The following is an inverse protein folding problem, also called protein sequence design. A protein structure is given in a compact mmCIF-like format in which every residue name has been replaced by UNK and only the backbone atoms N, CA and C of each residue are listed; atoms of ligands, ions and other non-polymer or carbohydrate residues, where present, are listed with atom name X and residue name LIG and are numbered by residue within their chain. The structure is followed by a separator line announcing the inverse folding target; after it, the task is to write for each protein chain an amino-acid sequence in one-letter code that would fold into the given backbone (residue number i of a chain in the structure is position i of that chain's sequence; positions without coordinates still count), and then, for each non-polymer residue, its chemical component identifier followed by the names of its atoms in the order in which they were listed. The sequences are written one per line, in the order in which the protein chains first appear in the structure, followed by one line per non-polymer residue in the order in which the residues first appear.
data_IF_868985045255
#
_entry.id   IF_868985045255
#
_cell.length_a   1.000
_cell.length_b   1.000
_cell.length_c   1.000
_cell.angle_alpha   90.00
_cell.angle_beta   90.00
_cell.angle_gamma   90.00
#
_symmetry.space_group_name_H-M   'P 1'
#
loop_
_entity.id
_entity.type
_entity.pdbx_description
1 polymer ?
#
# COMPACT_ATOMS: atom_id res chain seq x y z
N UNK A 1 -1.22 -43.13 -3.88
CA UNK A 1 0.24 -43.22 -4.33
C UNK A 1 0.50 -41.72 -4.55
N UNK A 2 1.51 -41.47 -3.53
CA UNK A 2 1.80 -39.94 -2.45
C UNK A 2 3.42 -39.94 -3.29
N UNK A 3 3.87 -39.57 -4.51
CA UNK A 3 5.06 -39.11 -4.46
C UNK A 3 5.61 -38.07 -3.30
N UNK A 4 7.19 -38.23 -2.77
CA UNK A 4 7.66 -37.35 -2.29
C UNK A 4 8.87 -36.51 -3.08
N UNK A 5 8.70 -35.63 -2.58
CA UNK A 5 9.87 -34.00 -3.63
C UNK A 5 9.78 -33.10 -2.20
N UNK A 6 11.08 -33.65 -1.72
CA UNK A 6 11.97 -32.40 -0.70
C UNK A 6 11.29 -30.91 -1.30
N UNK A 7 11.17 -30.36 -0.25
CA UNK A 7 11.44 -28.57 -0.11
C UNK A 7 12.70 -28.75 0.57
N UNK A 8 13.41 -27.16 0.06
CA UNK A 8 14.74 -26.59 0.13
C UNK A 8 14.99 -26.08 1.47
N UNK A 9 15.77 -26.48 2.51
CA UNK A 9 16.02 -25.99 3.48
C UNK A 9 16.32 -24.73 3.65
N UNK A 10 15.88 -23.53 4.24
CA UNK A 10 16.59 -21.99 4.32
C UNK A 10 17.02 -21.82 5.67
N UNK A 11 18.31 -22.30 5.24
CA UNK A 11 19.15 -21.76 6.80
C UNK A 11 19.61 -20.50 6.56
N UNK A 12 19.53 -19.45 7.44
CA UNK A 12 20.03 -18.04 7.17
C UNK A 12 19.36 -17.21 8.66
N UNK A 13 19.57 -18.09 9.92
CA UNK A 13 19.46 -16.72 10.77
C UNK A 13 21.15 -15.85 10.82
N UNK A 14 20.68 -14.68 11.36
CA UNK A 14 22.18 -13.66 11.08
C UNK A 14 22.23 -13.93 12.89
N UNK A 15 23.34 -15.36 12.77
CA UNK A 15 24.41 -15.24 13.98
C UNK A 15 24.53 -13.47 14.30
N UNK A 16 24.32 -13.28 15.43
CA UNK A 16 25.22 -12.21 16.03
C UNK A 16 26.54 -12.75 16.37
N UNK A 17 27.57 -12.39 15.45
CA UNK A 17 29.04 -12.73 15.90
C UNK A 17 29.24 -11.84 16.80
N UNK A 18 29.36 -12.69 18.44
CA UNK A 18 30.47 -12.92 19.32
C UNK A 18 31.69 -12.38 18.72
N UNK A 19 32.25 -11.24 18.97
CA UNK A 19 33.70 -10.91 18.80
C UNK A 19 34.69 -11.90 19.36
N UNK A 20 35.49 -12.22 18.48
CA UNK A 20 36.59 -13.41 19.22
C UNK A 20 37.56 -12.79 20.48
N UNK A 21 37.69 -14.12 21.41
CA UNK A 21 38.85 -13.88 22.42
C UNK A 21 39.82 -13.17 22.30
N UNK A 22 40.25 -12.44 23.32
CA UNK A 22 41.52 -11.33 23.65
C UNK A 22 42.45 -12.16 23.32
N UNK A 23 43.47 -12.22 22.27
CA UNK A 23 45.01 -12.87 22.12
C UNK A 23 45.54 -12.27 22.91
N UNK A 24 46.73 -13.11 23.49
CA UNK A 24 48.01 -13.07 24.55
C UNK A 24 48.55 -11.65 24.02
N UNK A 25 49.01 -10.52 24.29
CA UNK A 25 50.23 -10.17 24.80
C UNK A 25 51.34 -10.70 25.06
N UNK A 26 52.00 -11.29 24.15
CA UNK A 26 53.44 -11.85 24.13
C UNK A 26 54.65 -10.83 24.10
N UNK A 27 55.28 -10.83 25.24
CA UNK A 27 56.12 -10.40 25.35
C UNK A 27 56.89 -9.22 24.45
N UNK A 28 58.01 -8.03 25.08
CA UNK A 28 58.26 -6.73 24.35
C UNK A 28 59.31 -7.42 23.20
N UNK A 29 60.06 -7.38 22.11
CA UNK A 29 61.14 -7.52 21.42
C UNK A 29 62.46 -6.96 22.36
N UNK A 30 63.60 -8.18 22.32
CA UNK A 30 64.98 -7.59 22.71
C UNK A 30 65.52 -6.47 21.78
N UNK A 31 66.33 -5.70 22.21
CA UNK A 31 67.03 -4.22 21.51
C UNK A 31 67.78 -4.96 21.03
N UNK A 32 68.07 -5.22 19.71
CA UNK A 32 69.12 -5.42 18.88
C UNK A 32 69.66 -4.27 18.43
N UNK A 33 71.51 -4.29 19.20
CA UNK A 33 72.76 -3.24 18.80
C UNK A 33 72.36 -2.89 17.30
N UNK A 34 72.45 -1.96 16.50
CA UNK A 34 72.84 -1.18 15.28
C UNK A 34 73.49 0.42 16.13
N UNK A 35 74.64 0.60 16.16
CA UNK A 35 75.09 1.88 16.41
C UNK A 35 75.15 2.62 14.36
N UNK A 36 75.18 3.80 14.48
CA UNK A 36 75.66 4.97 14.24
C UNK A 36 74.85 6.09 14.42
N UNK A 37 76.14 7.43 14.48
CA UNK A 37 75.68 8.87 14.41
C UNK A 37 74.84 9.83 14.71
N UNK A 38 75.37 9.88 16.07
CA UNK A 38 74.77 11.37 16.97
C UNK A 38 76.13 12.21 17.21
N UNK A 39 76.88 12.52 16.80
CA UNK A 39 77.85 13.63 17.46
C UNK A 39 77.29 14.57 18.47
N UNK A 40 78.06 14.76 19.60
CA UNK A 40 77.20 15.66 20.64
C UNK A 40 76.61 14.93 21.83
N UNK A 41 77.42 14.36 22.83
CA UNK A 41 77.06 14.36 24.21
C UNK A 41 77.78 14.88 25.34
N UNK A 42 77.06 15.86 25.66
CA UNK A 42 78.06 15.99 27.34
C UNK A 42 78.27 14.84 28.36
N UNK A 43 79.15 15.01 29.08
CA UNK A 43 79.38 13.91 30.63
C UNK A 43 77.71 13.81 30.95
N UNK A 44 76.82 12.88 30.91
CA UNK A 44 75.68 12.51 32.01
C UNK A 44 76.42 12.01 33.02
N UNK A 45 76.26 12.98 34.27
CA UNK A 45 76.74 11.89 35.56
C UNK A 45 76.12 10.26 35.94
N UNK A 46 76.21 9.68 36.60
CA UNK A 46 76.02 8.67 37.25
C UNK A 46 74.39 9.08 38.31
N UNK A 47 74.49 10.19 38.65
CA UNK A 47 73.65 11.11 38.94
C UNK A 47 72.09 11.35 38.26
N UNK A 48 72.73 11.59 37.47
CA UNK A 48 71.21 11.98 36.02
C UNK A 48 70.71 11.21 35.76
N UNK A 49 71.78 9.73 35.54
CA UNK A 49 71.09 8.37 35.03
C UNK A 49 70.18 7.83 36.43
N UNK A 50 70.68 8.28 37.40
CA UNK A 50 69.49 7.41 38.49
C UNK A 50 68.29 8.38 38.93
N UNK A 51 68.31 9.18 38.37
CA UNK A 51 67.08 10.22 38.38
C UNK A 51 66.33 9.77 36.92
N UNK A 52 67.03 9.88 36.04
CA UNK A 52 66.04 9.58 35.02
C UNK A 52 65.28 8.23 35.07
N UNK A 53 66.15 6.85 35.60
CA UNK A 53 65.44 5.99 35.86
C UNK A 53 64.16 6.22 37.10
N UNK A 54 64.71 6.68 38.02
CA UNK A 54 63.48 7.44 38.97
C UNK A 54 62.17 7.88 38.29
N UNK A 55 62.67 8.89 37.48
CA UNK A 55 61.49 9.57 36.70
C UNK A 55 60.61 8.44 35.94
N UNK A 56 60.75 7.50 35.14
CA UNK A 56 60.58 6.61 34.20
C UNK A 56 60.03 5.21 35.05
N UNK A 57 60.35 5.24 36.21
CA UNK A 57 59.54 4.44 36.59
C UNK A 57 58.00 5.07 37.63
N UNK A 58 58.08 5.86 38.08
CA UNK A 58 57.16 7.26 38.79
C UNK A 58 55.98 7.41 37.33
N UNK A 59 56.49 7.81 36.13
CA UNK A 59 55.99 8.18 35.06
C UNK A 59 54.67 6.49 34.54
N UNK A 60 55.81 5.48 34.38
CA UNK A 60 54.87 4.55 34.17
C UNK A 60 53.62 4.12 35.43
N UNK A 61 54.20 4.11 36.69
CA UNK A 61 53.49 4.25 38.01
C UNK A 61 52.11 4.44 37.60
N UNK A 62 52.46 6.30 37.33
CA UNK A 62 51.06 7.07 36.92
C UNK A 62 50.60 6.73 35.92
N UNK A 63 50.78 6.59 34.84
CA UNK A 63 50.13 5.76 33.78
C UNK A 63 49.32 4.42 34.06
N UNK A 64 49.97 3.93 35.02
CA UNK A 64 49.36 2.56 34.96
C UNK A 64 47.72 2.78 35.99
N UNK A 65 48.04 4.12 36.80
CA UNK A 65 46.98 4.27 37.78
C UNK A 65 45.63 4.87 36.98
N UNK A 66 46.20 5.69 35.44
CA UNK A 66 44.98 6.39 34.87
C UNK A 66 44.52 5.31 34.21
N UNK A 67 45.05 4.59 33.57
CA UNK A 67 44.33 3.34 32.89
C UNK A 67 43.29 2.50 33.66
N UNK A 68 44.46 2.42 34.77
CA UNK A 68 43.35 1.54 35.55
C UNK A 68 41.86 2.11 35.98
N UNK A 69 42.08 3.35 36.34
CA UNK A 69 40.94 4.15 36.61
C UNK A 69 39.95 4.20 35.50
N UNK A 70 40.28 4.47 34.27
CA UNK A 70 39.62 4.49 32.83
C UNK A 70 39.26 3.41 32.26
N UNK A 71 39.54 2.49 32.79
CA UNK A 71 39.46 0.71 32.74
C UNK A 71 38.02 0.58 33.41
N UNK A 72 38.23 1.24 34.76
CA UNK A 72 37.02 0.80 36.05
C UNK A 72 35.99 2.17 35.54
N UNK A 73 36.44 2.88 34.88
CA UNK A 73 35.08 3.86 34.33
C UNK A 73 34.92 3.13 33.14
N UNK A 74 34.65 2.35 32.78
CA UNK A 74 34.58 1.90 31.40
C UNK A 74 33.66 0.74 31.79
N UNK A 75 34.29 0.07 32.71
CA UNK A 75 33.39 -1.02 33.35
C UNK A 75 32.13 -0.76 34.04
N UNK A 76 32.46 0.42 34.43
CA UNK A 76 31.16 0.76 34.88
C UNK A 76 29.76 1.21 34.28
N UNK A 77 30.46 2.17 33.24
CA UNK A 77 29.66 2.43 31.60
C UNK A 77 29.06 1.28 31.21
N UNK A 78 29.81 0.07 30.91
CA UNK A 78 29.31 -1.03 30.26
C UNK A 78 28.17 -1.10 31.15
N UNK A 79 28.13 -1.59 32.21
CA UNK A 79 27.06 -2.42 33.17
C UNK A 79 25.91 -1.58 33.45
N UNK A 80 25.92 -0.23 33.49
CA UNK A 80 25.35 0.86 33.42
C UNK A 80 24.32 0.36 31.86
N UNK A 81 25.03 0.00 30.92
CA UNK A 81 24.77 -0.03 28.95
C UNK A 81 23.86 -1.76 29.40
N UNK A 82 24.63 -2.63 30.06
CA UNK A 82 23.79 -3.79 30.15
C UNK A 82 22.18 -3.61 30.69
N UNK A 83 22.41 -2.99 32.11
CA UNK A 83 21.17 -2.92 32.32
C UNK A 83 20.14 -2.54 31.68
N UNK A 84 20.12 -1.15 31.08
CA UNK A 84 19.59 -0.76 29.88
C UNK A 84 19.10 -1.74 28.61
N UNK A 85 20.17 -2.45 28.21
CA UNK A 85 19.60 -3.54 27.49
C UNK A 85 18.61 -4.41 27.81
N UNK A 86 18.73 -5.01 29.19
CA UNK A 86 17.93 -6.22 29.98
C UNK A 86 16.79 -5.54 29.73
N UNK A 87 16.48 -4.09 30.39
CA UNK A 87 15.34 -3.32 30.69
C UNK A 87 14.23 -3.35 29.12
N UNK A 88 15.40 -3.27 27.78
CA UNK A 88 15.24 -2.97 26.78
C UNK A 88 14.43 -4.98 26.16
N UNK A 89 14.86 -5.38 26.48
CA UNK A 89 15.00 -6.75 26.19
C UNK A 89 13.61 -7.17 26.16
N UNK A 90 13.18 -7.13 28.22
CA UNK A 90 11.90 -7.49 28.28
C UNK A 90 10.81 -6.66 28.12
N UNK A 91 11.10 -4.88 27.90
CA UNK A 91 9.68 -4.80 26.81
C UNK A 91 9.63 -4.62 25.28
N UNK A 92 10.37 -5.52 24.52
CA UNK A 92 10.56 -6.35 23.40
C UNK A 92 9.29 -7.46 23.56
N UNK A 93 10.42 -8.54 24.59
CA UNK A 93 8.89 -9.38 24.75
C UNK A 93 7.95 -8.93 24.91
N UNK A 94 7.23 -8.30 26.09
CA UNK A 94 6.18 -8.01 26.06
C UNK A 94 5.29 -7.67 25.26
N UNK A 95 5.90 -6.84 23.81
CA UNK A 95 5.54 -6.03 23.14
C UNK A 95 5.24 -7.47 21.96
N UNK A 96 6.50 -8.41 21.61
CA UNK A 96 6.06 -9.65 20.91
C UNK A 96 4.79 -10.63 21.45
N UNK A 97 4.76 -10.36 23.10
CA UNK A 97 3.47 -11.25 23.22
C UNK A 97 2.25 -10.74 23.30
N UNK A 98 2.16 -9.17 23.28
CA UNK A 98 0.93 -8.39 23.22
C UNK A 98 0.47 -8.71 21.21
N UNK A 99 1.65 -8.53 20.61
CA UNK A 99 1.40 -8.93 19.13
C UNK A 99 0.92 -10.61 18.64
N UNK A 100 1.74 -11.10 19.21
CA UNK A 100 1.46 -12.50 19.28
C UNK A 100 0.01 -12.86 19.49
N UNK A 101 -0.73 -11.79 20.86
CA UNK A 101 -2.14 -12.49 21.21
C UNK A 101 -2.98 -11.66 20.42
N UNK A 102 -2.63 -10.30 19.77
CA UNK A 102 -3.55 -9.40 18.99
C UNK A 102 -3.93 -10.74 18.12
N UNK A 103 -2.72 -10.91 17.44
CA UNK A 103 -3.04 -11.92 15.70
C UNK A 103 -3.79 -12.94 16.33
N UNK A 104 -3.26 -13.69 17.21
CA UNK A 104 -4.08 -14.88 17.06
C UNK A 104 -5.62 -14.45 17.35
N UNK A 105 -6.06 -13.54 17.88
CA UNK A 105 -7.61 -12.66 18.57
C UNK A 105 -8.12 -12.27 16.90
N UNK A 106 -7.43 -12.04 16.25
CA UNK A 106 -7.66 -11.28 14.33
C UNK A 106 -8.10 -12.55 13.77
N UNK A 107 -7.18 -13.47 14.46
CA UNK A 107 -7.37 -14.58 13.29
C UNK A 107 -8.78 -15.63 13.44
N UNK A 108 -8.95 -15.52 14.84
CA UNK A 108 -10.11 -16.02 15.84
C UNK A 108 -11.42 -15.11 14.90
N UNK A 109 -11.79 -13.88 15.08
CA UNK A 109 -12.51 -12.89 14.60
C UNK A 109 -12.68 -13.64 12.83
N UNK A 110 -11.73 -13.00 12.22
CA UNK A 110 -11.84 -13.70 10.79
C UNK A 110 -12.88 -14.67 10.41
N UNK A 111 -11.70 -15.88 11.25
CA UNK A 111 -12.87 -17.71 10.88
C UNK A 111 -13.80 -17.00 11.19
N UNK A 112 -14.46 -16.25 12.77
CA UNK A 112 -15.46 -16.81 13.06
C UNK A 112 -16.61 -15.31 12.20
N UNK A 113 -16.47 -14.41 10.95
CA UNK A 113 -16.97 -14.02 10.40
C UNK A 113 -17.50 -14.85 8.85
N UNK A 114 -16.23 -15.44 8.96
CA UNK A 114 -16.01 -16.49 7.99
C UNK A 114 -17.44 -17.76 7.91
N UNK A 115 -17.28 -18.26 8.89
CA UNK A 115 -18.48 -19.34 9.35
C UNK A 115 -19.74 -18.72 9.58
N UNK A 116 -19.98 -17.39 10.03
CA UNK A 116 -21.46 -16.86 10.04
C UNK A 116 -21.91 -16.69 8.62
N UNK A 117 -20.80 -16.06 7.71
CA UNK A 117 -21.50 -15.64 6.11
C UNK A 117 -21.46 -17.06 5.36
N UNK A 118 -20.26 -18.52 5.80
CA UNK A 118 -20.91 -19.34 4.86
C UNK A 118 -22.64 -19.96 5.90
N UNK A 119 -22.79 -20.06 6.38
CA UNK A 119 -23.61 -20.52 7.66
C UNK A 119 -25.15 -19.41 6.71
N UNK A 120 -25.05 -18.04 6.55
CA UNK A 120 -25.62 -17.70 6.09
C UNK A 120 -25.88 -17.68 4.43
N UNK A 121 -24.97 -18.05 3.80
CA UNK A 121 -24.95 -18.59 2.57
C UNK A 121 -25.66 -19.76 2.20
N UNK A 122 -25.38 -20.82 3.02
CA UNK A 122 -25.82 -22.29 3.10
C UNK A 122 -28.22 -21.82 3.42
N UNK A 123 -27.37 -21.01 4.52
CA UNK A 123 -29.38 -20.91 4.61
C UNK A 123 -30.46 -19.98 3.70
N UNK A 124 -29.47 -19.45 2.92
CA UNK A 124 -29.79 -18.55 1.90
C UNK A 124 -30.47 -19.55 0.25
N UNK A 125 -29.42 -20.41 0.00
CA UNK A 125 -29.12 -21.59 -0.85
C UNK A 125 -29.91 -22.48 -0.82
N UNK A 126 -30.61 -22.76 0.45
CA UNK A 126 -31.76 -23.82 0.83
C UNK A 126 -33.18 -23.03 1.07
N UNK A 127 -33.02 -22.01 1.14
CA UNK A 127 -34.54 -21.23 0.70
C UNK A 127 -34.53 -21.16 -0.75
N UNK A 128 -33.65 -20.91 -1.73
CA UNK A 128 -33.36 -20.75 -3.22
C UNK A 128 -33.84 -22.08 -3.59
N UNK A 129 -33.60 -23.36 -2.52
CA UNK A 129 -33.61 -24.14 -3.71
C UNK A 129 -35.24 -24.95 -3.19
N UNK A 130 -35.67 -24.51 -2.33
CA UNK A 130 -37.35 -24.46 -1.62
C UNK A 130 -38.14 -23.72 -2.59
N UNK A 131 -37.64 -22.46 -2.89
CA UNK A 131 -38.70 -22.12 -3.91
C UNK A 131 -38.35 -22.41 -5.05
N UNK A 132 -37.26 -22.34 -5.65
CA UNK A 132 -37.69 -23.31 -7.12
C UNK A 132 -38.24 -24.61 -7.12
N UNK A 133 -38.40 -25.77 -6.01
CA UNK A 133 -39.22 -26.71 -6.35
C UNK A 133 -40.68 -26.38 -6.37
N UNK A 134 -41.17 -24.85 -5.67
CA UNK A 134 -41.99 -24.53 -5.56
C UNK A 134 -42.67 -23.91 -7.16
N UNK A 135 -42.08 -23.49 -7.83
CA UNK A 135 -41.88 -22.97 -9.00
C UNK A 135 -42.14 -24.38 -9.89
N UNK A 136 -41.29 -25.52 -9.88
CA UNK A 136 -41.21 -26.61 -10.53
C UNK A 136 -42.69 -27.63 -10.28
N UNK A 137 -43.39 -27.33 -9.25
CA UNK A 137 -44.57 -27.43 -8.67
C UNK A 137 -45.52 -26.90 -9.84
N UNK A 138 -45.71 -25.62 -9.54
CA UNK A 138 -46.35 -24.74 -9.99
C UNK A 138 -46.75 -24.88 -11.76
N UNK A 139 -45.56 -25.40 -12.25
CA UNK A 139 -45.13 -25.42 -13.76
C UNK A 139 -45.61 -26.64 -14.15
N UNK A 140 -45.60 -27.42 -13.73
CA UNK A 140 -46.27 -29.06 -13.70
C UNK A 140 -48.23 -28.77 -13.71
N UNK A 141 -48.55 -28.21 -12.81
CA UNK A 141 -49.85 -28.06 -12.79
C UNK A 141 -50.13 -27.02 -13.98
N UNK A 142 -49.65 -26.10 -13.99
CA UNK A 142 -49.97 -25.01 -14.84
C UNK A 142 -50.27 -25.79 -16.84
N UNK A 143 -49.08 -27.31 -16.67
CA UNK A 143 -48.69 -27.54 -17.16
C UNK A 143 -50.05 -28.79 -18.23
N UNK A 144 -50.02 -29.32 -16.84
CA UNK A 144 -51.42 -30.40 -16.50
C UNK A 144 -52.79 -29.31 -17.00
N UNK A 145 -53.22 -28.40 -16.35
CA UNK A 145 -54.31 -27.80 -16.65
C UNK A 145 -54.67 -27.11 -18.41
N UNK A 146 -53.62 -26.63 -18.73
CA UNK A 146 -53.30 -26.14 -19.90
C UNK A 146 -54.02 -27.59 -21.06
N UNK A 147 -53.14 -28.50 -20.53
CA UNK A 147 -53.36 -29.84 -21.39
C UNK A 147 -55.19 -30.53 -20.92
N UNK A 148 -55.46 -30.13 -20.14
CA UNK A 148 -56.82 -30.20 -19.74
C UNK A 148 -57.86 -29.15 -20.43
N UNK A 149 -57.58 -27.84 -19.91
CA UNK A 149 -58.43 -27.16 -20.96
C UNK A 149 -58.30 -27.63 -22.90
N UNK A 150 -57.12 -27.82 -22.92
CA UNK A 150 -57.23 -28.05 -24.62
C UNK A 150 -57.90 -29.16 -24.72
N UNK A 151 -57.56 -30.32 -24.14
CA UNK A 151 -58.90 -31.58 -24.50
C UNK A 151 -59.93 -31.69 -24.19
N UNK A 152 -60.85 -30.47 -23.27
CA UNK A 152 -61.35 -30.31 -23.19
C UNK A 152 -62.99 -29.56 -24.20
N UNK A 153 -62.30 -28.87 -24.72
CA UNK A 153 -62.98 -28.32 -26.23
C UNK A 153 -62.10 -28.82 -27.31
N UNK A 154 -62.48 -29.86 -28.03
CA UNK A 154 -62.05 -30.30 -29.28
C UNK A 154 -63.19 -29.28 -30.26
N UNK A 155 -62.62 -28.16 -30.58
CA UNK A 155 -62.95 -28.02 -31.95
C UNK A 155 -62.33 -26.10 -32.24
N UNK A 156 -62.41 -25.65 -33.23
CA UNK A 156 -61.83 -24.40 -34.28
C UNK A 156 -62.86 -24.07 -34.11
N UNK A 157 -62.31 -22.62 -33.78
CA UNK A 157 -63.48 -21.47 -33.49
C UNK A 157 -64.30 -21.33 -34.57
N UNK A 158 -65.80 -21.18 -34.45
CA UNK A 158 -66.88 -21.24 -35.19
C UNK A 158 -67.06 -19.51 -35.99
N UNK A 159 -66.40 -19.44 -37.09
CA UNK A 159 -66.37 -18.27 -37.90
C UNK A 159 -67.92 -18.06 -38.13
N UNK A 160 -68.93 -18.22 -37.92
CA UNK A 160 -70.30 -17.46 -38.64
C UNK A 160 -70.86 -16.52 -37.21
N UNK A 161 -70.41 -16.75 -36.29
CA UNK A 161 -70.93 -16.00 -35.40
C UNK A 161 -70.28 -14.48 -35.29
N UNK A 162 -69.37 -13.90 -36.44
CA UNK A 162 -68.75 -12.87 -36.03
C UNK A 162 -68.84 -11.85 -37.10
N UNK A 163 -70.01 -10.85 -37.15
CA UNK A 163 -70.07 -10.40 -38.65
C UNK A 163 -68.68 -9.18 -38.40
N UNK A 164 -67.88 -8.91 -37.95
CA UNK A 164 -66.82 -8.51 -37.65
C UNK A 164 -65.54 -8.19 -38.79
N UNK A 165 -65.99 -9.54 -39.21
CA UNK A 165 -64.40 -9.49 -40.93
C UNK A 165 -64.98 -9.49 -42.01
N UNK A 166 -66.16 -8.96 -42.00
CA UNK A 166 -66.64 -8.07 -43.58
C UNK A 166 -66.57 -6.69 -43.67
N UNK A 167 -65.19 -5.86 -44.24
CA UNK A 167 -64.94 -4.99 -44.57
C UNK A 167 -65.63 -4.43 -45.92
N UNK A 168 -66.08 -3.75 -46.57
CA UNK A 168 -65.58 -2.34 -47.01
C UNK A 168 -66.43 -1.33 -46.67
N UNK A 169 -65.96 0.26 -47.03
CA UNK A 169 -65.58 1.45 -47.47
C UNK A 169 -66.80 3.15 -46.79
N UNK A 170 -66.18 3.76 -46.95
CA UNK A 170 -66.45 5.19 -47.13
C UNK A 170 -67.33 5.73 -45.82
N UNK A 171 -66.59 7.39 -46.25
CA UNK A 171 -66.89 8.10 -46.15
C UNK A 171 -67.21 9.03 -44.36
N UNK A 172 -66.48 10.04 -43.99
CA UNK A 172 -66.57 11.87 -43.71
C UNK A 172 -67.84 12.14 -42.77
N UNK A 173 -67.03 12.89 -41.92
CA UNK A 173 -67.18 14.16 -41.48
C UNK A 173 -67.92 14.57 -40.15
N UNK A 174 -67.19 15.44 -39.39
CA UNK A 174 -67.71 16.63 -38.49
C UNK A 174 -67.89 16.39 -37.56
N UNK A 175 -67.23 17.50 -36.19
CA UNK A 175 -67.36 18.73 -35.63
C UNK A 175 -67.89 18.19 -33.69
N UNK A 176 -66.46 18.13 -33.47
CA UNK A 176 -66.65 19.81 -32.30
C UNK A 176 -67.06 19.60 -30.85
N UNK A 177 -66.01 19.90 -29.94
CA UNK A 177 -66.13 20.08 -28.42
C UNK A 177 -66.81 19.38 -26.71
N UNK A 178 -66.09 19.22 -26.09
CA UNK A 178 -65.06 19.95 -25.42
C UNK A 178 -64.26 19.04 -23.98
N UNK A 179 -62.87 19.70 -23.93
CA UNK A 179 -62.88 19.28 -22.54
C UNK A 179 -62.77 18.04 -21.34
N UNK A 180 -62.53 17.29 -20.43
CA UNK A 180 -61.01 17.50 -20.29
C UNK A 180 -60.79 16.11 -19.65
N UNK A 181 -59.16 15.62 -19.24
CA UNK A 181 -58.68 14.93 -18.09
C UNK A 181 -58.50 13.52 -18.83
N UNK A 182 -57.12 13.11 -18.24
CA UNK A 182 -56.65 12.10 -19.24
C UNK A 182 -56.52 10.80 -18.35
N UNK A 183 -57.48 9.35 -18.79
CA UNK A 183 -57.04 8.47 -18.62
C UNK A 183 -56.56 7.76 -20.24
N UNK A 184 -55.63 7.04 -20.25
CA UNK A 184 -55.45 6.90 -21.11
C UNK A 184 -54.49 5.10 -21.07
N UNK A 185 -54.68 4.31 -21.17
CA UNK A 185 -54.44 3.18 -21.09
C UNK A 185 -53.91 2.34 -22.47
N UNK A 186 -53.40 1.64 -22.35
CA UNK A 186 -53.53 0.03 -23.62
C UNK A 186 -53.45 0.81 -24.90
N UNK A 187 -52.18 -0.07 -25.83
CA UNK A 187 -52.84 -0.55 -26.73
C UNK A 187 -52.17 -2.29 -26.58
N UNK A 188 -52.36 -3.30 -27.28
CA UNK A 188 -52.35 -4.81 -26.70
C UNK A 188 -51.75 -5.23 -27.75
N UNK A 189 -50.56 -6.38 -27.32
CA UNK A 189 -50.96 -7.42 -28.04
C UNK A 189 -50.58 -7.65 -29.88
N UNK A 190 -48.75 -8.41 -30.09
CA UNK A 190 -48.62 -9.46 -30.95
C UNK A 190 -49.28 -9.83 -31.86
N UNK A 191 -48.09 -11.02 -32.60
CA UNK A 191 -47.53 -12.19 -32.27
C UNK A 191 -45.88 -12.01 -32.65
N UNK A 192 -45.09 -12.79 -31.63
CA UNK A 192 -43.89 -13.49 -31.74
C UNK A 192 -43.67 -14.23 -33.07
N UNK A 193 -42.21 -15.11 -33.37
CA UNK A 193 -41.49 -15.61 -32.56
C UNK A 193 -39.98 -15.90 -32.10
N UNK A 194 -39.72 -16.41 -30.78
CA UNK A 194 -38.50 -16.52 -30.42
C UNK A 194 -36.63 -15.99 -30.66
N UNK A 195 -36.35 -15.19 -29.27
CA UNK A 195 -35.05 -15.25 -29.07
C UNK A 195 -34.77 -16.14 -28.13
N UNK A 196 -33.75 -16.51 -27.71
CA UNK A 196 -32.84 -17.27 -26.47
C UNK A 196 -31.46 -16.10 -25.88
N UNK A 197 -31.39 -16.00 -25.02
CA UNK A 197 -29.89 -16.89 -25.09
C UNK A 197 -29.62 -16.81 -23.88
N UNK A 198 -28.05 -17.75 -23.13
CA UNK A 198 -27.92 -18.34 -22.00
C UNK A 198 -27.24 -18.09 -20.94
N UNK A 199 -26.97 -18.42 -19.62
CA UNK A 199 -26.66 -18.21 -18.39
C UNK A 199 -25.12 -17.84 -18.64
N UNK A 200 -24.63 -17.03 -17.85
CA UNK A 200 -23.42 -16.80 -17.35
C UNK A 200 -22.99 -16.51 -16.13
N UNK A 201 -22.35 -17.29 -15.13
CA UNK A 201 -22.25 -17.74 -13.88
C UNK A 201 -21.73 -16.21 -13.45
N UNK A 202 -21.39 -16.24 -11.87
CA UNK A 202 -21.32 -14.90 -10.90
C UNK A 202 -20.59 -15.71 -9.97
N UNK A 203 -18.88 -15.56 -10.42
CA UNK A 203 -18.25 -16.07 -9.23
C UNK A 203 -17.75 -14.85 -8.59
N UNK A 204 -18.18 -15.01 -6.83
CA UNK A 204 -17.93 -14.45 -5.52
C UNK A 204 -16.88 -13.29 -5.99
N UNK A 205 -16.86 -11.95 -6.14
CA UNK A 205 -14.93 -11.11 -6.20
C UNK A 205 -15.36 -10.10 -4.85
N UNK A 206 -14.79 -10.69 -3.83
CA UNK A 206 -14.46 -9.86 -2.71
C UNK A 206 -13.95 -8.52 -2.50
N UNK A 207 -15.36 -7.23 -2.53
CA UNK A 207 -15.42 -6.16 -3.10
C UNK A 207 -14.64 -5.60 -0.95
N UNK A 208 -13.14 -5.34 -1.45
CA UNK A 208 -12.40 -4.12 -0.34
C UNK A 208 -12.65 -3.31 -1.19
N UNK A 209 -13.75 -2.14 -0.23
CA UNK A 209 -14.14 -0.27 -0.09
C UNK A 209 -13.22 -0.48 0.79
N UNK A 210 -11.94 0.15 0.83
CA UNK A 210 -11.22 1.00 1.59
C UNK A 210 -11.42 2.37 1.64
N UNK A 211 -12.38 2.66 2.99
CA UNK A 211 -13.29 4.24 2.61
C UNK A 211 -12.30 4.97 3.73
N UNK A 212 -11.49 6.14 3.05
CA UNK A 212 -10.47 6.96 3.68
C UNK A 212 -10.99 7.55 5.27
N UNK A 213 -10.57 7.49 6.41
CA UNK A 213 -10.39 7.89 7.10
C UNK A 213 -10.32 9.37 7.69
N UNK A 214 -11.18 10.01 6.90
CA UNK A 214 -10.84 11.71 7.02
C UNK A 214 -12.86 11.87 8.54
N UNK A 215 -12.36 12.56 9.25
CA UNK A 215 -13.41 12.58 10.08
C UNK A 215 -14.30 13.58 9.68
N UNK A 216 -15.04 13.75 8.57
CA UNK A 216 -16.44 14.50 8.63
C UNK A 216 -17.30 14.03 9.82
N UNK A 217 -18.19 15.38 9.96
CA UNK A 217 -19.22 15.13 11.09
C UNK A 217 -20.08 14.13 10.68
N UNK A 218 -20.43 13.48 11.27
CA UNK A 218 -21.25 12.19 11.66
C UNK A 218 -22.95 12.37 11.30
N UNK A 219 -23.12 14.11 10.66
CA UNK A 219 -24.37 13.48 10.32
C UNK A 219 -24.15 14.26 8.77
N UNK A 220 -24.15 13.48 7.90
CA UNK A 220 -25.04 13.22 6.56
C UNK A 220 -25.42 11.79 5.84
N UNK A 221 -26.24 11.71 5.78
CA UNK A 221 -26.92 10.52 4.83
C UNK A 221 -25.97 10.68 3.50
N UNK A 222 -25.31 11.65 2.77
CA UNK A 222 -25.14 11.51 1.79
C UNK A 222 -24.25 10.53 1.10
N UNK A 223 -25.12 9.62 0.15
CA UNK A 223 -24.37 8.72 -0.53
C UNK A 223 -23.47 9.58 -1.25
N UNK A 224 -22.09 8.85 -1.05
CA UNK A 224 -21.11 9.69 -2.18
C UNK A 224 -21.23 8.95 -3.62
N UNK A 225 -22.30 9.66 -4.31
CA UNK A 225 -23.09 9.37 -5.44
C UNK A 225 -21.45 9.14 -6.65
N UNK A 226 -20.66 8.08 -7.24
CA UNK A 226 -19.60 8.41 -8.38
C UNK A 226 -20.47 8.16 -9.55
N UNK A 227 -19.82 9.21 -10.32
CA UNK A 227 -20.34 8.86 -11.99
C UNK A 227 -19.11 8.87 -12.76
N UNK A 228 -18.99 8.42 -13.63
CA UNK A 228 -17.72 8.25 -14.24
C UNK A 228 -18.22 9.34 -15.50
N UNK A 229 -16.95 9.94 -15.15
CA UNK A 229 -16.10 11.12 -16.23
C UNK A 229 -15.90 10.58 -18.08
N UNK A 230 -16.91 10.13 -18.82
CA UNK A 230 -16.39 9.90 -20.28
C UNK A 230 -15.23 10.08 -21.04
N UNK A 231 -14.92 11.38 -21.08
CA UNK A 231 -13.91 11.91 -21.94
C UNK A 231 -12.40 11.11 -20.74
N UNK A 232 -12.10 10.88 -19.86
CA UNK A 232 -11.01 10.33 -18.74
C UNK A 232 -11.65 8.95 -19.24
N UNK A 233 -12.57 8.10 -19.32
CA UNK A 233 -12.88 6.68 -19.29
C UNK A 233 -12.93 6.22 -20.52
N UNK A 234 -12.74 7.00 -21.78
CA UNK A 234 -12.58 6.42 -22.66
C UNK A 234 -11.17 6.94 -23.29
N UNK A 235 -10.53 7.71 -22.57
CA UNK A 235 -8.99 7.91 -22.98
C UNK A 235 -7.95 6.92 -21.69
N UNK A 236 -8.76 6.11 -20.89
CA UNK A 236 -7.78 5.06 -20.06
C UNK A 236 -8.14 4.13 -20.93
N UNK A 237 -9.50 3.82 -21.48
CA UNK A 237 -9.19 2.61 -21.99
C UNK A 237 -8.51 2.43 -23.36
N UNK A 238 -8.87 3.61 -24.05
CA UNK A 238 -7.71 3.69 -25.37
C UNK A 238 -6.04 3.21 -24.33
N UNK A 239 -5.87 3.99 -23.42
CA UNK A 239 -4.15 3.55 -22.83
C UNK A 239 -4.26 2.04 -22.09
N UNK A 240 -5.25 1.62 -21.82
CA UNK A 240 -5.11 -0.18 -21.32
C UNK A 240 -5.50 -0.90 -22.36
N UNK A 241 -5.53 -0.84 -23.73
CA UNK A 241 -5.18 -1.86 -24.98
C UNK A 241 -3.93 -1.72 -25.35
N UNK A 242 -3.10 -0.51 -25.06
CA UNK A 242 -1.27 -0.91 -25.53
C UNK A 242 -1.39 0.05 -23.92
N UNK A 243 -0.62 -0.81 -23.00
CA UNK A 243 -0.40 0.33 -21.93
C UNK A 243 1.19 0.45 -22.07
N UNK A 244 1.51 1.90 -21.55
CA UNK A 244 2.58 2.44 -21.80
C UNK A 244 3.12 3.26 -20.95
N UNK A 245 4.10 3.40 -19.88
CA UNK A 245 4.42 4.57 -19.55
C UNK A 245 5.59 5.63 -19.90
N UNK A 246 5.26 5.97 -20.89
CA UNK A 246 5.68 7.19 -21.90
C UNK A 246 4.72 8.35 -21.08
N UNK A 247 5.53 9.31 -20.63
CA UNK A 247 4.72 10.64 -20.17
C UNK A 247 4.08 11.72 -21.16
N UNK A 248 4.39 11.03 -22.51
CA UNK A 248 3.76 11.90 -23.22
C UNK A 248 2.23 11.09 -24.65
N UNK A 249 1.86 9.93 -23.50
CA UNK A 249 0.77 9.53 -24.36
C UNK A 249 -0.18 10.33 -23.45
N UNK A 250 -1.47 10.36 -24.37
CA UNK A 250 -2.62 11.37 -23.99
C UNK A 250 -2.82 10.84 -22.52
N UNK A 251 -2.96 9.43 -22.01
CA UNK A 251 -3.73 9.97 -20.36
C UNK A 251 -2.94 10.35 -19.73
N UNK A 252 -0.81 9.23 -19.87
CA UNK A 252 -0.22 10.03 -18.26
C UNK A 252 -0.02 11.36 -18.75
N UNK A 253 0.38 11.94 -20.08
CA UNK A 253 0.16 13.58 -19.84
C UNK A 253 -0.99 14.10 -19.47
N UNK A 254 -1.76 13.85 -19.03
CA UNK A 254 -3.13 14.63 -18.12
C UNK A 254 -2.82 14.44 -16.83
N UNK A 255 -2.54 13.27 -16.41
CA UNK A 255 -2.13 12.92 -15.36
C UNK A 255 -0.71 13.84 -14.32
N UNK A 256 0.05 13.67 -15.23
CA UNK A 256 1.12 14.58 -15.10
C UNK A 256 1.15 16.24 -14.69
N UNK A 257 -0.02 16.75 -16.04
CA UNK A 257 0.25 18.30 -15.79
C UNK A 257 -1.10 18.28 -14.14
N UNK A 258 -2.07 17.72 -14.54
CA UNK A 258 -2.62 17.61 -13.50
C UNK A 258 -2.13 17.40 -12.06
N UNK A 259 -1.79 16.11 -12.00
CA UNK A 259 -1.85 15.79 -10.02
C UNK A 259 -0.34 15.29 -9.87
N UNK A 260 0.95 14.49 -11.11
CA UNK A 260 2.26 14.62 -10.81
C UNK A 260 3.29 15.56 -10.81
N UNK A 261 3.12 16.56 -11.43
CA UNK A 261 4.26 17.30 -11.30
C UNK A 261 3.40 18.67 -10.14
N UNK A 262 2.49 19.23 -9.86
CA UNK A 262 1.49 19.27 -8.71
C UNK A 262 2.48 19.05 -7.82
N UNK A 263 1.85 17.85 -7.15
CA UNK A 263 2.47 16.72 -6.01
C UNK A 263 3.70 16.65 -5.97
N UNK A 264 4.67 17.37 -6.89
CA UNK A 264 6.12 16.87 -6.81
C UNK A 264 7.05 18.24 -6.37
N UNK A 265 6.10 19.27 -7.17
CA UNK A 265 7.15 20.78 -6.90
C UNK A 265 6.76 21.30 -5.58
N UNK A 266 8.35 20.67 -5.55
CA UNK A 266 8.90 21.61 -4.08
C UNK A 266 9.84 22.94 -4.08
N UNK A 267 10.13 23.59 -2.93
CA UNK A 267 11.06 24.54 -2.84
C UNK A 267 12.18 25.13 -3.53
N UNK A 268 12.93 23.44 -3.58
CA UNK A 268 14.07 23.32 -3.85
C UNK A 268 13.75 22.34 -5.24
N UNK A 269 13.77 23.22 -6.55
CA UNK A 269 13.80 22.18 -7.73
C UNK A 269 14.60 21.62 -7.99
N UNK A 270 15.66 21.70 -7.79
CA UNK A 270 17.08 20.52 -8.57
C UNK A 270 16.58 19.14 -7.57
N UNK A 271 16.51 19.43 -6.31
CA UNK A 271 15.99 17.69 -5.52
C UNK A 271 14.58 17.91 -6.01
N UNK A 272 13.57 18.44 -6.92
CA UNK A 272 12.21 17.94 -7.01
C UNK A 272 12.60 17.12 -8.27
N UNK A 273 13.07 17.61 -9.25
CA UNK A 273 13.77 16.91 -10.28
C UNK A 273 14.34 15.37 -10.22
N UNK A 274 14.93 15.50 -9.38
CA UNK A 274 15.60 13.93 -8.94
C UNK A 274 14.70 13.10 -8.19
N UNK A 275 14.12 13.46 -7.35
CA UNK A 275 13.02 12.73 -6.98
C UNK A 275 11.93 12.82 -8.14
N UNK A 276 11.44 13.25 -8.85
CA UNK A 276 10.33 13.20 -9.93
C UNK A 276 11.12 11.65 -10.96
N UNK A 277 12.64 11.79 -11.40
CA UNK A 277 13.38 10.92 -12.01
C UNK A 277 13.12 10.00 -11.52
N UNK A 278 13.80 9.66 -10.14
CA UNK A 278 14.03 8.40 -9.60
C UNK A 278 12.46 7.54 -9.00
N UNK A 279 11.51 8.56 -8.89
CA UNK A 279 10.06 7.92 -9.11
C UNK A 279 9.99 7.22 -10.19
N UNK A 280 9.99 7.84 -11.50
CA UNK A 280 9.73 7.30 -12.68
C UNK A 280 10.66 6.24 -13.26
N UNK A 281 11.79 6.07 -12.68
CA UNK A 281 12.69 4.90 -12.67
C UNK A 281 12.64 3.77 -11.54
N UNK A 282 11.99 3.87 -10.14
CA UNK A 282 11.38 3.05 -9.45
C UNK A 282 12.66 2.66 -8.72
N UNK A 283 13.66 3.90 -8.68
CA UNK A 283 14.97 3.87 -7.46
C UNK A 283 14.67 4.56 -6.53
N UNK A 284 13.58 5.44 -6.25
CA UNK A 284 13.16 5.53 -4.90
C UNK A 284 13.14 4.70 -3.70
N UNK A 285 13.64 5.14 -2.27
CA UNK A 285 13.11 4.04 -1.48
C UNK A 285 12.92 5.59 -0.47
N UNK A 286 11.41 4.85 0.68
CA UNK A 286 11.47 5.76 1.74
C UNK A 286 11.65 4.60 3.56
N UNK A 287 12.11 5.33 3.72
CA UNK A 287 12.65 4.43 5.40
C UNK A 287 12.46 5.33 6.28
N UNK A 288 11.88 5.02 7.80
CA UNK A 288 11.76 5.43 9.10
C UNK A 288 12.93 5.76 9.72
N UNK A 289 13.14 6.65 10.34
CA UNK A 289 14.36 6.86 10.97
C UNK A 289 14.32 6.64 12.41
N UNK A 290 14.53 5.63 12.99
CA UNK A 290 14.49 4.52 14.67
C UNK A 290 15.40 5.05 15.29
N UNK A 291 16.69 6.46 15.31
CA UNK A 291 16.89 6.68 16.64
C UNK A 291 17.73 7.74 15.94
N UNK A 292 18.23 8.87 16.91
CA UNK A 292 18.81 9.95 16.34
C UNK A 292 19.81 9.82 16.00
N UNK A 293 20.57 10.07 15.23
CA UNK A 293 21.39 10.14 14.18
C UNK A 293 22.56 10.97 14.89
N UNK A 294 23.80 10.65 15.64
CA UNK A 294 24.51 11.43 15.96
C UNK A 294 24.85 12.87 15.45
N UNK A 295 25.25 13.81 15.62
CA UNK A 295 25.35 15.20 14.64
C UNK A 295 26.35 14.68 13.69
N UNK A 296 27.06 13.95 12.83
CA UNK A 296 28.08 14.22 12.10
C UNK A 296 27.83 15.36 10.86
N UNK A 297 28.31 16.59 11.45
CA UNK A 297 28.88 18.37 11.16
C UNK A 297 29.93 17.57 9.45
N UNK A 298 28.90 17.19 8.65
CA UNK A 298 29.64 17.88 7.26
C UNK A 298 29.43 18.35 6.99
N UNK A 299 30.09 19.24 5.88
CA UNK A 299 29.20 20.80 5.05
C UNK A 299 28.03 20.27 4.63
N UNK A 300 28.04 19.09 4.03
CA UNK A 300 27.02 18.39 3.00
C UNK A 300 25.70 18.53 4.04
N UNK A 301 25.31 18.13 5.46
CA UNK A 301 24.28 18.33 6.01
C UNK A 301 23.41 19.20 5.73
N UNK A 302 23.82 20.35 5.10
CA UNK A 302 22.67 21.48 5.37
C UNK A 302 21.53 21.44 3.95
N UNK A 303 21.61 20.64 2.55
CA UNK A 303 21.33 20.31 1.96
C UNK A 303 20.40 19.13 1.94
N UNK A 304 20.65 18.17 2.61
CA UNK A 304 20.40 16.58 2.84
C UNK A 304 18.98 16.94 3.93
N UNK A 305 18.43 18.09 4.58
CA UNK A 305 18.02 18.59 6.01
C UNK A 305 18.56 17.46 6.91
N UNK A 306 17.29 17.33 7.75
CA UNK A 306 17.75 16.61 9.33
C UNK A 306 16.27 16.56 10.16
N UNK A 307 16.84 16.13 11.31
CA UNK A 307 15.44 15.49 11.87
C UNK A 307 14.30 16.54 12.37
N UNK A 308 14.64 18.06 12.30
CA UNK A 308 13.79 19.02 12.46
C UNK A 308 13.91 20.04 11.13
N UNK A 309 14.41 20.01 9.79
CA UNK A 309 13.82 20.60 8.89
C UNK A 309 14.09 19.54 7.64
N UNK A 310 13.13 19.86 6.67
CA UNK A 310 12.40 18.78 5.74
C UNK A 310 13.89 19.94 4.33
N UNK A 311 14.17 18.58 3.48
CA UNK A 311 15.07 18.78 2.66
C UNK A 311 14.30 19.49 1.58
N UNK A 312 13.49 18.79 1.24
CA UNK A 312 12.85 18.97 -0.19
C UNK A 312 11.63 20.57 0.02
N UNK A 313 10.95 20.91 0.97
CA UNK A 313 10.43 21.84 1.46
C UNK A 313 11.36 23.10 2.24
N UNK A 314 12.37 22.46 3.11
CA UNK A 314 13.58 23.77 3.67
C UNK A 314 12.01 24.02 4.90
N UNK A 315 11.28 23.65 5.23
CA UNK A 315 10.35 23.87 6.26
C UNK A 315 10.87 23.49 7.98
N UNK A 316 10.87 23.77 8.99
CA UNK A 316 11.25 23.44 9.75
C UNK A 316 10.11 22.34 10.62
N UNK A 317 10.12 20.74 10.19
CA UNK A 317 9.47 20.44 11.18
C UNK A 317 10.25 18.72 11.25
N UNK A 318 9.26 18.35 12.30
CA UNK A 318 9.93 16.71 12.88
C UNK A 318 9.68 15.74 11.43
N UNK A 319 10.77 15.69 10.97
CA UNK A 319 10.90 14.48 9.66
C UNK A 319 11.18 12.92 10.52
N UNK A 320 10.44 12.34 10.41
CA UNK A 320 10.41 10.86 11.31
C UNK A 320 11.34 10.00 9.69
N UNK A 321 11.16 10.49 8.46
CA UNK A 321 11.51 9.56 7.35
C UNK A 321 12.52 10.21 6.78
N UNK A 322 13.25 9.35 6.11
CA UNK A 322 14.54 10.31 4.95
C UNK A 322 14.04 8.84 3.73
N UNK A 323 14.45 9.74 2.55
CA UNK A 323 14.40 9.33 1.40
C UNK A 323 15.97 8.87 0.48
N UNK A 324 15.83 7.83 -0.04
CA UNK A 324 17.38 8.16 -0.86
C UNK A 324 16.67 7.57 -2.46
N UNK A 325 17.61 8.16 -3.55
CA UNK A 325 17.24 8.28 -4.94
C UNK A 325 17.52 7.72 -6.35
N UNK A 326 18.18 6.86 -5.44
CA UNK A 326 19.37 5.31 -6.47
C UNK A 326 20.55 5.99 -6.17
N UNK A 327 20.91 6.88 -5.38
CA UNK A 327 22.56 7.29 -5.34
C UNK A 327 22.91 6.56 -4.18
N UNK A 328 24.12 5.46 -4.57
CA UNK A 328 25.16 5.00 -3.07
C UNK A 328 25.58 6.19 -2.06
N UNK A 329 24.22 6.37 -1.21
CA UNK A 329 24.98 6.93 -0.08
C UNK A 329 24.45 8.72 0.70
N UNK A 330 23.40 9.05 -0.11
CA UNK A 330 22.95 9.84 0.33
C UNK A 330 21.57 10.08 0.71
N UNK A 331 20.91 10.44 1.63
CA UNK A 331 19.55 11.06 2.15
C UNK A 331 19.46 11.62 2.83
N UNK A 332 17.79 11.75 2.40
CA UNK A 332 17.43 13.29 2.38
C UNK A 332 16.28 13.38 3.61
N UNK A 333 16.55 14.20 4.58
CA UNK A 333 15.05 13.99 5.64
C UNK A 333 13.59 14.94 5.34
N UNK A 334 12.26 14.30 4.58
CA UNK A 334 11.39 14.52 5.12
C UNK A 334 10.53 14.84 5.88
N UNK A 335 9.78 15.69 5.66
CA UNK A 335 8.74 16.17 6.75
C UNK A 335 7.11 15.01 6.13
N UNK A 336 6.63 14.94 6.77
CA UNK A 336 5.31 14.19 6.84
C UNK A 336 4.49 14.91 5.77
N UNK A 337 4.05 16.02 5.48
CA UNK A 337 3.48 16.20 3.88
C UNK A 337 4.39 16.03 2.99
N UNK A 338 5.54 15.81 2.88
CA UNK A 338 6.53 15.58 1.59
C UNK A 338 6.55 14.07 1.68
N UNK A 339 6.42 13.49 2.53
CA UNK A 339 6.25 11.67 2.40
C UNK A 339 5.14 11.53 1.64
N UNK A 340 4.12 12.20 2.56
CA UNK A 340 2.82 12.00 1.61
C UNK A 340 2.36 12.18 0.16
N UNK A 341 3.03 13.01 -0.11
CA UNK A 341 2.56 13.43 -1.69
C UNK A 341 3.94 12.57 -2.29
N UNK A 342 5.03 12.45 -1.99
CA UNK A 342 5.75 11.50 -2.77
C UNK A 342 5.07 10.04 -2.94
N UNK A 343 4.74 9.36 -1.10
CA UNK A 343 4.31 8.42 -1.84
C UNK A 343 2.83 7.96 -2.59
N UNK A 344 1.95 9.35 -2.23
CA UNK A 344 0.85 9.13 -3.53
C UNK A 344 0.99 8.94 -4.91
N UNK A 345 2.09 9.16 -5.03
CA UNK A 345 2.87 9.46 -6.68
C UNK A 345 3.47 8.30 -6.54
N UNK A 346 4.06 7.62 -6.32
CA UNK A 346 4.63 6.66 -6.02
C UNK A 346 3.80 4.88 -5.95
N UNK A 347 2.31 5.07 -5.64
CA UNK A 347 1.91 4.39 -5.45
C UNK A 347 0.94 4.16 -6.75
N UNK A 348 0.63 5.21 -7.26
CA UNK A 348 0.33 5.80 -8.63
C UNK A 348 1.06 5.06 -9.77
N UNK A 349 2.24 4.88 -9.66
CA UNK A 349 2.99 4.54 -10.80
C UNK A 349 3.08 2.90 -10.43
N UNK A 350 3.01 2.61 -9.22
CA UNK A 350 3.14 1.21 -8.70
C UNK A 350 2.10 0.40 -9.25
N UNK A 351 1.15 0.84 -9.32
CA UNK A 351 -0.20 0.67 -9.53
C UNK A 351 -0.31 0.41 -11.37
N UNK A 352 0.22 1.94 -12.07
CA UNK A 352 0.54 1.74 -13.34
C UNK A 352 1.30 0.57 -14.44
N UNK A 353 2.30 0.41 -13.20
CA UNK A 353 3.53 -0.70 -13.54
C UNK A 353 2.79 -2.03 -13.72
N UNK A 354 1.99 -2.57 -12.50
CA UNK A 354 1.28 -3.66 -12.22
C UNK A 354 0.44 -3.27 -13.20
N UNK A 355 -0.83 -2.76 -14.01
CA UNK A 355 -1.46 -3.00 -15.03
C UNK A 355 -0.31 -3.46 -16.67
N UNK A 356 0.31 -2.40 -16.60
CA UNK A 356 1.51 -3.12 -17.97
C UNK A 356 2.06 -4.36 -18.02
N UNK A 357 2.98 -4.75 -16.66
CA UNK A 357 2.89 -5.69 -16.27
C UNK A 357 2.10 -6.87 -16.65
N UNK A 358 0.21 -6.19 -16.67
CA UNK A 358 -0.36 -7.50 -16.84
C UNK A 358 -0.92 -8.63 -15.51
N UNK A 359 -0.48 -7.85 -14.48
CA UNK A 359 -0.53 -8.55 -12.79
C UNK A 359 -1.92 -8.08 -12.00
N UNK A 360 -2.62 -6.94 -12.77
CA UNK A 360 -4.05 -6.54 -11.99
C UNK A 360 -5.28 -7.27 -13.19
N UNK A 361 -5.63 -8.68 -12.77
CA UNK A 361 -6.63 -9.30 -12.76
C UNK A 361 -8.42 -8.84 -12.68
N UNK A 362 -8.34 -7.76 -12.11
CA UNK A 362 -9.99 -6.75 -11.96
C UNK A 362 -10.46 -6.52 -12.92
N UNK A 363 -12.23 -6.13 -13.08
CA UNK A 363 -13.00 -6.21 -14.47
C UNK A 363 -12.47 -4.27 -14.39
N UNK A 364 -12.21 -4.12 -15.59
CA UNK A 364 -11.80 -2.53 -16.05
C UNK A 364 -12.24 -1.59 -15.75
N UNK A 365 -13.57 -1.49 -15.37
CA UNK A 365 -14.35 -0.23 -14.52
C UNK A 365 -13.47 -0.33 -12.78
N UNK A 366 -13.54 -1.51 -12.37
CA UNK A 366 -12.81 -1.80 -11.10
C UNK A 366 -11.36 -0.89 -10.92
N UNK A 367 -10.75 -0.96 -12.25
CA UNK A 367 -9.16 -0.38 -12.35
C UNK A 367 -9.20 1.32 -12.84
N UNK A 368 -9.95 1.70 -13.73
CA UNK A 368 -10.33 2.94 -13.94
C UNK A 368 -10.74 3.79 -12.30
N UNK A 369 -11.73 3.04 -11.47
CA UNK A 369 -12.08 3.81 -10.14
C UNK A 369 -10.46 3.57 -9.24
N UNK A 370 -9.98 2.42 -9.23
CA UNK A 370 -8.51 2.54 -8.47
C UNK A 370 -7.62 3.34 -9.40
N UNK A 371 -7.97 4.07 -10.31
CA UNK A 371 -6.95 4.89 -10.89
C UNK A 371 -7.40 6.28 -10.53
N UNK A 372 -8.73 6.44 -10.57
CA UNK A 372 -9.76 7.72 -9.95
C UNK A 372 -9.15 7.89 -8.67
N UNK A 373 -8.84 6.59 -7.75
CA UNK A 373 -8.84 7.04 -6.34
C UNK A 373 -7.50 7.60 -6.13
N UNK A 374 -6.38 6.96 -7.03
CA UNK A 374 -5.01 7.00 -6.92
C UNK A 374 -4.84 8.90 -7.08
N UNK A 375 -5.34 9.06 -8.10
CA UNK A 375 -5.53 10.71 -8.69
C UNK A 375 -6.08 11.52 -7.46
N UNK A 376 -7.19 11.20 -6.73
CA UNK A 376 -7.86 11.59 -5.82
C UNK A 376 -6.84 11.82 -4.98
N UNK A 377 -5.90 10.86 -3.97
CA UNK A 377 -5.19 11.21 -2.90
C UNK A 377 -4.03 11.94 -3.60
N UNK A 378 -3.37 12.29 -5.07
CA UNK A 378 -2.57 13.26 -5.66
C UNK A 378 -3.31 14.23 -5.15
N UNK A 379 -4.63 14.64 -6.00
CA UNK A 379 -4.90 16.05 -5.73
C UNK A 379 -5.55 16.05 -4.48
N UNK A 380 -5.53 15.50 -3.26
CA UNK A 380 -5.28 16.00 -1.63
C UNK A 380 -4.24 16.67 -1.25
N UNK A 381 -3.00 15.69 -1.75
CA UNK A 381 -1.88 15.66 -1.40
C UNK A 381 -1.03 17.01 -1.94
N UNK A 382 -1.47 17.24 -3.24
CA UNK A 382 -1.07 18.71 -3.70
C UNK A 382 -1.06 20.36 -3.26
N UNK A 383 -2.86 19.93 -2.73
CA UNK A 383 -3.46 21.07 -2.04
C UNK A 383 -2.50 21.02 -0.33
N UNK A 384 -1.68 19.97 0.38
CA UNK A 384 -1.44 19.95 1.52
C UNK A 384 -2.08 19.31 2.49
N UNK A 385 -3.02 18.49 1.40
CA UNK A 385 -3.74 17.51 3.03
C UNK A 385 -3.45 16.37 2.90
N UNK A 386 -2.99 15.87 4.18
CA UNK A 386 -2.07 14.19 4.45
C UNK A 386 -3.07 13.87 5.66
N UNK A 387 -2.85 12.48 5.57
CA UNK A 387 -3.09 12.02 6.41
C UNK A 387 -1.56 11.32 7.70
N UNK A 388 -1.87 12.14 9.19
CA UNK A 388 -0.88 12.21 9.64
C UNK A 388 -0.69 10.77 10.59
N UNK A 389 -0.45 9.89 10.19
CA UNK A 389 0.31 8.59 11.24
C UNK A 389 0.52 8.94 12.59
N UNK A 390 0.10 9.09 13.43
CA UNK A 390 0.43 9.68 14.90
C UNK A 390 1.32 8.86 15.56
#
# INVERSE_FOLDING_TARGET
MWGAGEAPILDGVPELRCSPAIEEWSTPPKAESSKAYAEHAGEITQYDLSRLRSSSVEIREKGSEILREELLRAQKELKLRDEECERLSKVREQLEQELEELTASLFEEAHKMVREANTKQVGSEKQLQEALGKIDMLQAEVTALKTLVITSTPSSPNRDLHPQLLSPSKNALRKGHARNKSAGCAVLASPAPTAQPTPSESKEVVHITYEPGWPLPEDSSSSFSRQVDTLLYSEFLAWKESPTLDRYCPFLSRIYLEDIKPCLDFAKRELSDQVLTAVEGNMLSVEPVVQPILPVVKASAVERGGPRKCALSGLSRSCRHRINLGDSGNYYFISPSCRYRITAVCNFFTYIRYIKQGLVRQDTELIFWEIMRLRREMSMAKLGFYINES
#
